data_IF_396193184057
#
_entry.id   IF_396193184057
#
_cell.length_a   1.000
_cell.length_b   1.000
_cell.length_c   1.000
_cell.angle_alpha   90.00
_cell.angle_beta   90.00
_cell.angle_gamma   90.00
#
_symmetry.space_group_name_H-M   'P 1'
#
loop_
_entity.id
_entity.type
_entity.pdbx_description
1 polymer ?
#
# COMPACT_ATOMS: atom_id res chain seq x y z
N UNK A 1 -8.00 -33.77 8.90
CA UNK A 1 -7.70 -32.75 7.85
C UNK A 1 -6.29 -32.12 9.17
N UNK A 2 -5.63 -33.29 9.08
CA UNK A 2 -4.34 -32.45 9.96
C UNK A 2 -3.43 -32.83 9.85
N UNK A 3 -2.32 -33.31 8.53
CA UNK A 3 -1.56 -34.16 8.32
C UNK A 3 -0.88 -33.23 7.29
N UNK A 4 -1.25 -32.35 6.48
CA UNK A 4 -0.33 -31.55 5.95
C UNK A 4 0.56 -30.05 6.46
N UNK A 5 0.58 -30.02 7.71
CA UNK A 5 1.66 -28.97 8.39
C UNK A 5 3.63 -30.12 8.76
N UNK A 6 3.21 -31.30 8.69
CA UNK A 6 4.37 -31.98 9.25
C UNK A 6 5.59 -31.88 7.97
N UNK A 7 5.00 -32.01 6.62
CA UNK A 7 6.47 -31.75 5.40
C UNK A 7 7.26 -30.39 5.34
N UNK A 8 6.95 -29.48 5.78
CA UNK A 8 7.27 -28.19 5.47
C UNK A 8 8.48 -27.89 6.59
N UNK A 9 8.14 -28.87 8.20
CA UNK A 9 9.29 -28.15 9.03
C UNK A 9 10.60 -29.22 9.13
N UNK A 10 10.99 -30.05 8.48
CA UNK A 10 11.39 -31.40 7.89
C UNK A 10 13.01 -30.66 6.89
N UNK A 11 12.88 -29.66 5.95
CA UNK A 11 13.62 -29.20 5.24
C UNK A 11 14.63 -27.78 5.74
N UNK A 12 14.28 -27.28 6.82
CA UNK A 12 14.82 -25.98 7.08
C UNK A 12 16.15 -26.01 8.00
N UNK A 13 16.44 -27.24 8.90
CA UNK A 13 17.47 -27.33 9.50
C UNK A 13 18.39 -28.25 9.33
N UNK A 14 18.98 -28.44 8.08
CA UNK A 14 20.42 -28.92 7.65
C UNK A 14 20.89 -28.02 6.36
N UNK A 15 21.65 -27.05 6.71
CA UNK A 15 22.19 -26.55 5.48
C UNK A 15 23.13 -27.35 4.78
N UNK A 16 22.51 -27.05 3.31
CA UNK A 16 23.07 -27.90 2.08
C UNK A 16 22.72 -26.84 1.11
N UNK A 17 23.44 -25.86 0.77
CA UNK A 17 23.38 -25.04 -1.02
C UNK A 17 24.06 -25.40 -1.95
N UNK A 18 23.04 -26.94 -2.44
CA UNK A 18 24.10 -27.41 -3.36
C UNK A 18 23.18 -27.36 -4.75
N UNK A 19 23.99 -26.23 -5.61
CA UNK A 19 23.59 -25.88 -6.90
C UNK A 19 22.50 -26.43 -7.73
N UNK A 20 21.37 -25.91 -8.03
CA UNK A 20 20.73 -26.70 -9.37
C UNK A 20 21.24 -25.70 -10.65
N UNK A 21 21.45 -27.13 -11.21
CA UNK A 21 21.82 -26.79 -12.52
C UNK A 21 20.45 -27.44 -13.47
N UNK A 22 19.68 -26.26 -14.16
CA UNK A 22 18.23 -26.69 -14.52
C UNK A 22 19.08 -26.98 -16.09
N UNK A 23 18.97 -28.06 -16.47
CA UNK A 23 18.89 -28.72 -17.49
C UNK A 23 17.51 -28.94 -18.39
N UNK A 24 16.98 -27.88 -19.13
CA UNK A 24 16.28 -28.25 -20.44
C UNK A 24 15.69 -29.39 -20.33
N UNK A 25 14.78 -30.45 -19.85
CA UNK A 25 14.24 -31.49 -20.97
C UNK A 25 14.17 -32.88 -20.91
N UNK A 26 14.13 -33.08 -19.60
CA UNK A 26 13.53 -34.70 -19.35
C UNK A 26 13.26 -34.83 -17.47
N UNK A 27 12.13 -35.49 -17.45
CA UNK A 27 11.34 -35.77 -16.49
C UNK A 27 12.73 -36.06 -15.60
N UNK A 28 12.56 -35.48 -14.10
CA UNK A 28 13.83 -35.87 -13.18
C UNK A 28 12.84 -36.87 -12.34
N UNK A 29 13.77 -38.49 -12.14
CA UNK A 29 13.11 -39.11 -11.11
C UNK A 29 13.73 -39.23 -9.94
N UNK A 30 12.91 -38.87 -8.84
CA UNK A 30 13.58 -38.63 -7.06
C UNK A 30 13.57 -39.90 -6.41
N UNK A 31 14.33 -40.96 -5.89
CA UNK A 31 14.72 -41.76 -5.38
C UNK A 31 15.21 -41.06 -3.82
N UNK A 32 13.79 -41.60 -2.67
CA UNK A 32 13.69 -41.26 -1.46
C UNK A 32 15.15 -42.84 -0.89
N UNK A 33 15.76 -42.26 0.02
CA UNK A 33 16.74 -43.29 0.62
C UNK A 33 15.88 -44.06 1.58
N UNK A 34 15.38 -45.45 1.24
CA UNK A 34 14.69 -46.31 1.91
C UNK A 34 13.20 -46.77 1.41
N UNK A 35 12.93 -47.70 0.42
CA UNK A 35 11.64 -48.60 0.47
C UNK A 35 10.40 -47.69 0.68
N UNK A 36 9.89 -47.09 -0.08
CA UNK A 36 9.10 -46.57 -0.81
C UNK A 36 9.19 -46.33 -2.24
N UNK A 37 7.92 -46.80 -2.70
CA UNK A 37 7.48 -46.93 -4.09
C UNK A 37 8.32 -45.59 -4.76
N UNK A 38 8.95 -45.39 -6.40
CA UNK A 38 8.53 -43.99 -7.00
C UNK A 38 7.60 -42.94 -7.24
N UNK A 39 7.24 -41.90 -6.46
CA UNK A 39 6.53 -40.99 -6.19
C UNK A 39 6.45 -40.51 -7.84
N UNK A 40 5.61 -40.40 -8.90
CA UNK A 40 5.91 -40.00 -10.41
C UNK A 40 4.82 -38.05 -9.86
N UNK A 41 6.13 -37.30 -9.98
CA UNK A 41 5.52 -36.12 -10.10
C UNK A 41 5.34 -35.53 -11.60
N UNK A 42 4.20 -35.05 -11.43
CA UNK A 42 3.90 -34.54 -13.14
C UNK A 42 4.06 -33.22 -13.44
N UNK A 43 4.55 -32.06 -14.16
CA UNK A 43 4.71 -30.96 -14.40
C UNK A 43 3.29 -30.24 -14.18
N UNK A 44 2.40 -31.01 -13.86
CA UNK A 44 0.95 -30.06 -13.60
C UNK A 44 0.96 -29.94 -12.36
N UNK A 45 1.61 -30.04 -11.27
CA UNK A 45 2.48 -29.51 -9.62
C UNK A 45 2.58 -28.28 -9.63
N UNK A 46 3.02 -27.91 -10.94
CA UNK A 46 4.06 -26.19 -10.63
C UNK A 46 3.17 -25.11 -10.43
N UNK A 47 1.80 -25.28 -10.52
CA UNK A 47 0.45 -24.23 -10.15
C UNK A 47 0.50 -23.72 -8.57
N UNK A 48 1.34 -24.69 -7.66
CA UNK A 48 1.53 -24.40 -6.12
C UNK A 48 2.47 -23.59 -5.91
N UNK A 49 3.70 -23.24 -6.70
CA UNK A 49 4.89 -22.54 -6.32
C UNK A 49 4.79 -21.12 -7.00
N UNK A 50 4.52 -20.31 -6.52
CA UNK A 50 4.12 -18.71 -7.01
C UNK A 50 4.84 -18.60 -5.27
N UNK A 51 5.85 -17.67 -5.73
CA UNK A 51 6.25 -17.27 -4.59
C UNK A 51 5.03 -16.63 -4.04
N UNK A 52 5.28 -16.29 -2.19
CA UNK A 52 4.17 -15.59 -1.77
C UNK A 52 4.18 -14.42 -1.49
N UNK A 53 3.67 -13.62 -2.46
CA UNK A 53 3.52 -12.36 -2.90
C UNK A 53 3.92 -12.00 -1.48
N UNK A 54 4.54 -11.12 -1.09
CA UNK A 54 5.03 -10.57 -0.11
C UNK A 54 3.85 -9.78 1.04
N UNK A 55 3.60 -10.51 2.41
CA UNK A 55 2.69 -10.27 2.81
C UNK A 55 2.27 -9.10 3.52
N UNK A 56 1.90 -8.00 2.57
CA UNK A 56 1.15 -6.77 2.81
C UNK A 56 -0.11 -7.19 3.71
N UNK A 57 -0.02 -6.69 5.09
CA UNK A 57 -1.21 -7.00 6.07
C UNK A 57 -1.75 -5.77 6.29
N UNK A 58 -2.89 -5.68 6.03
CA UNK A 58 -3.86 -4.26 6.49
C UNK A 58 -3.84 -3.95 8.27
N UNK A 59 -3.54 -3.10 8.24
CA UNK A 59 -3.18 -3.17 10.17
C UNK A 59 -4.37 -1.85 10.65
N UNK A 60 -4.13 -1.30 9.66
CA UNK A 60 -5.27 0.18 10.41
C UNK A 60 -6.32 0.81 8.78
N UNK A 61 -7.39 0.91 9.18
CA UNK A 61 -8.12 1.74 8.64
C UNK A 61 -9.25 2.69 8.71
N UNK A 62 -8.97 3.80 8.98
CA UNK A 62 -9.95 4.21 9.61
C UNK A 62 -10.53 5.45 9.02
N UNK A 63 -11.65 5.56 9.02
CA UNK A 63 -12.32 6.71 9.03
C UNK A 63 -12.50 7.63 10.03
N UNK A 64 -12.20 9.40 10.03
CA UNK A 64 -12.02 10.19 10.62
C UNK A 64 -11.98 11.85 10.17
N UNK A 65 -12.64 12.67 11.01
CA UNK A 65 -12.36 14.26 10.41
C UNK A 65 -11.43 14.47 10.64
N UNK A 66 -10.94 15.40 9.76
CA UNK A 66 -9.45 16.51 10.15
C UNK A 66 -9.51 17.79 9.11
N UNK A 67 -8.43 18.36 9.91
CA UNK A 67 -8.36 19.43 9.39
C UNK A 67 -6.92 19.70 8.86
N UNK A 68 -6.98 19.96 7.68
CA UNK A 68 -5.50 20.51 6.47
C UNK A 68 -5.15 21.98 6.36
N UNK A 69 -3.98 22.29 5.96
CA UNK A 69 -3.64 23.52 5.60
C UNK A 69 -3.10 22.85 4.26
N UNK A 70 -3.10 23.75 3.19
CA UNK A 70 -2.55 23.56 1.62
C UNK A 70 -1.23 24.17 1.80
N UNK A 71 -0.54 23.26 1.62
CA UNK A 71 0.92 23.57 1.27
C UNK A 71 1.35 23.73 -0.13
N UNK A 72 1.06 22.53 -0.88
CA UNK A 72 0.80 22.17 -2.05
C UNK A 72 -0.33 21.34 -2.84
N UNK A 73 -0.71 21.83 -4.24
CA UNK A 73 -1.99 21.34 -4.46
C UNK A 73 -0.97 20.43 -6.43
N UNK A 74 -1.47 19.21 -5.85
CA UNK A 74 -0.72 18.65 -7.62
C UNK A 74 -1.84 18.40 -8.44
N UNK A 75 -1.74 18.47 -9.90
CA UNK A 75 -3.02 18.57 -10.75
C UNK A 75 -2.14 17.71 -11.78
N UNK A 76 -0.74 17.04 -11.52
CA UNK A 76 -0.63 15.95 -12.04
C UNK A 76 -1.32 14.42 -11.98
N UNK A 77 -1.38 13.61 -12.73
CA UNK A 77 -1.79 12.14 -12.83
C UNK A 77 -2.01 11.51 -11.70
N UNK A 78 -0.62 11.44 -10.64
CA UNK A 78 -0.87 10.61 -9.15
C UNK A 78 -1.94 11.40 -7.89
N UNK A 79 -2.26 12.47 -8.66
CA UNK A 79 -3.12 12.65 -7.48
C UNK A 79 -2.87 12.90 -6.18
N UNK A 80 -1.79 13.40 -5.79
CA UNK A 80 -1.13 13.94 -4.24
C UNK A 80 -1.20 15.05 -4.03
N UNK A 81 -1.76 15.44 -3.17
CA UNK A 81 -1.63 16.59 -3.00
C UNK A 81 -0.95 17.03 -1.62
N UNK A 82 -0.02 17.98 -1.28
CA UNK A 82 1.11 18.28 -0.03
C UNK A 82 0.15 19.45 0.58
N UNK A 83 -0.20 18.66 1.97
CA UNK A 83 -0.95 18.97 2.89
C UNK A 83 -0.11 19.08 4.27
N UNK A 84 -0.87 19.51 5.75
CA UNK A 84 -0.51 20.04 6.28
C UNK A 84 -1.12 19.82 7.63
N UNK A 85 -1.20 18.98 8.76
CA UNK A 85 -2.02 18.26 9.65
C UNK A 85 -2.30 19.14 11.14
N UNK A 86 -0.90 20.02 10.81
CA UNK A 86 -0.64 21.05 12.11
C UNK A 86 0.61 20.73 12.24
N UNK A 87 1.19 19.42 12.51
CA UNK A 87 2.29 18.95 13.28
C UNK A 87 3.14 18.32 11.78
N UNK A 88 2.87 17.70 10.96
CA UNK A 88 3.42 17.11 9.62
C UNK A 88 3.22 17.01 8.72
N UNK A 89 3.80 17.07 7.45
CA UNK A 89 3.78 17.09 5.79
C UNK A 89 3.13 15.82 5.72
N UNK A 90 1.63 16.12 5.05
CA UNK A 90 1.27 14.82 5.00
C UNK A 90 0.42 14.70 3.25
N UNK A 91 0.69 13.92 2.73
CA UNK A 91 0.61 13.24 1.19
C UNK A 91 -0.68 12.71 0.59
N UNK A 92 -1.68 13.41 0.69
CA UNK A 92 -2.91 12.84 0.60
C UNK A 92 -3.43 12.95 -0.67
N UNK A 93 -4.29 11.99 -1.03
CA UNK A 93 -5.12 11.61 -2.54
C UNK A 93 -6.52 12.21 -2.44
N UNK A 94 -7.17 13.34 -3.17
CA UNK A 94 -8.60 13.48 -2.90
C UNK A 94 -9.34 12.69 -3.93
N UNK A 95 -10.17 12.18 -3.15
CA UNK A 95 -11.44 11.24 -3.85
C UNK A 95 -12.59 11.50 -4.13
N UNK A 96 -12.70 13.13 -3.73
CA UNK A 96 -14.10 13.72 -3.41
C UNK A 96 -13.76 14.11 -4.77
N UNK A 97 -14.71 13.83 -5.55
CA UNK A 97 -15.11 14.10 -6.96
C UNK A 97 -15.97 15.26 -7.03
N UNK A 98 -17.06 15.74 -6.56
CA UNK A 98 -18.35 16.72 -6.39
C UNK A 98 -17.10 17.67 -6.05
N UNK A 99 -16.05 18.06 -5.27
CA UNK A 99 -15.48 18.84 -4.88
C UNK A 99 -13.91 18.95 -5.91
N UNK A 100 -13.40 18.03 -6.54
CA UNK A 100 -12.68 18.05 -7.94
C UNK A 100 -13.28 19.16 -8.66
N UNK A 101 -14.89 18.10 -9.23
CA UNK A 101 -15.40 19.01 -10.21
C UNK A 101 -15.73 20.89 -10.04
N UNK A 102 -15.78 21.01 -8.91
CA UNK A 102 -16.14 22.67 -8.68
C UNK A 102 -14.79 23.40 -8.49
N UNK A 103 -13.50 22.95 -7.91
CA UNK A 103 -12.64 23.11 -8.47
C UNK A 103 -12.26 23.80 -9.86
N UNK A 104 -12.25 22.37 -10.82
CA UNK A 104 -12.49 22.55 -11.89
C UNK A 104 -13.19 23.40 -13.09
N UNK A 105 -14.38 23.85 -12.69
CA UNK A 105 -15.34 24.54 -12.84
C UNK A 105 -14.77 26.26 -12.29
N UNK A 106 -13.75 26.18 -11.37
CA UNK A 106 -13.27 27.69 -10.75
C UNK A 106 -14.53 28.08 -9.76
N UNK A 107 -15.20 27.28 -9.18
CA UNK A 107 -16.65 27.75 -8.00
C UNK A 107 -16.06 27.59 -6.84
N UNK A 108 -14.29 27.35 -6.66
CA UNK A 108 -14.07 27.09 -5.60
C UNK A 108 -12.57 27.18 -5.81
N UNK A 109 -12.10 28.44 -5.15
CA UNK A 109 -10.76 28.87 -5.00
C UNK A 109 -9.92 28.62 -4.06
N UNK A 110 -8.32 28.35 -3.80
CA UNK A 110 -7.72 27.48 -2.95
C UNK A 110 -6.37 28.67 -2.94
N UNK A 111 -5.57 29.10 -1.85
CA UNK A 111 -4.84 29.70 -1.96
C UNK A 111 -3.55 28.75 -1.12
N UNK A 112 -2.40 29.01 -1.22
CA UNK A 112 -1.78 28.65 0.09
C UNK A 112 -1.68 28.87 1.75
N UNK A 113 -2.02 27.78 2.47
CA UNK A 113 -2.38 28.40 4.04
C UNK A 113 -3.98 28.02 4.03
N UNK A 114 -4.84 27.92 3.16
CA UNK A 114 -5.93 27.69 3.29
C UNK A 114 -6.16 26.22 4.16
N UNK A 115 -7.26 26.31 4.62
CA UNK A 115 -7.91 25.08 5.72
C UNK A 115 -8.69 24.38 5.36
N UNK A 116 -8.75 23.10 5.12
CA UNK A 116 -9.90 22.17 4.21
C UNK A 116 -10.14 21.37 5.83
N UNK A 117 -11.75 21.36 5.82
CA UNK A 117 -12.40 20.53 6.87
C UNK A 117 -12.47 19.39 6.37
N UNK A 118 -11.83 18.06 6.39
CA UNK A 118 -11.97 16.88 5.36
C UNK A 118 -12.42 15.38 6.34
N UNK A 119 -13.44 14.97 5.24
CA UNK A 119 -13.21 13.28 5.75
C UNK A 119 -11.92 12.49 5.08
N UNK A 120 -11.61 12.00 6.12
CA UNK A 120 -10.24 10.65 5.80
C UNK A 120 -10.43 9.65 6.27
N UNK A 121 -9.92 8.86 4.98
CA UNK A 121 -9.88 7.62 5.32
C UNK A 121 -7.92 7.85 5.74
N UNK A 122 -7.70 7.14 6.68
CA UNK A 122 -6.28 6.60 6.72
C UNK A 122 -5.89 4.66 6.50
N UNK A 123 -5.15 4.26 5.41
CA UNK A 123 -4.73 3.12 5.73
C UNK A 123 -3.75 3.00 5.82
N UNK A 124 -2.97 1.79 7.15
CA UNK A 124 -1.66 1.67 7.39
C UNK A 124 -1.58 0.24 7.01
N UNK A 125 -0.24 -0.35 6.22
CA UNK A 125 -0.32 -1.91 6.01
C UNK A 125 1.48 -2.16 6.90
N UNK A 126 1.50 -3.18 7.14
CA UNK A 126 2.98 -4.13 7.43
C UNK A 126 3.20 -4.04 5.90
N UNK A 127 4.65 -3.95 5.38
CA UNK A 127 5.01 -4.34 4.57
C UNK A 127 6.58 -5.07 5.26
N UNK A 128 7.16 -5.65 4.14
CA UNK A 128 8.75 -6.80 4.50
C UNK A 128 9.70 -5.09 4.35
N UNK A 129 8.95 -4.43 3.77
CA UNK A 129 9.99 -3.02 3.88
C UNK A 129 9.62 -1.87 5.25
N UNK A 130 8.83 -2.20 5.80
CA UNK A 130 8.14 -1.09 7.09
C UNK A 130 6.79 -0.82 7.03
N UNK A 131 6.06 0.06 7.47
CA UNK A 131 4.71 0.81 8.21
C UNK A 131 4.83 1.31 6.68
N UNK A 132 3.91 0.84 5.98
CA UNK A 132 3.37 1.86 4.75
C UNK A 132 2.16 2.48 5.13
N UNK A 133 1.79 4.17 5.40
CA UNK A 133 0.34 5.07 5.30
C UNK A 133 0.20 5.59 3.66
N UNK A 134 -1.26 5.39 3.93
CA UNK A 134 -1.99 6.33 2.30
C UNK A 134 -3.03 6.91 3.98
N UNK A 135 -3.05 8.35 2.99
CA UNK A 135 -4.37 8.89 3.20
C UNK A 135 -5.27 9.89 2.16
N UNK A 136 -6.16 9.33 2.19
CA UNK A 136 -7.26 9.96 1.61
C UNK A 136 -8.36 10.68 1.80
N UNK A 137 -8.59 12.09 1.21
CA UNK A 137 -9.62 12.72 1.25
C UNK A 137 -10.50 12.28 0.63
N UNK A 138 -11.83 11.64 1.46
CA UNK A 138 -13.05 11.24 0.96
C UNK A 138 -14.27 12.43 0.72
N UNK A 139 -14.34 13.53 1.19
CA UNK A 139 -15.20 14.74 1.32
C UNK A 139 -14.51 15.52 1.40
N UNK A 140 -14.48 16.62 1.57
CA UNK A 140 -14.06 18.49 1.77
C UNK A 140 -15.54 18.41 2.51
N UNK A 141 -15.33 18.53 3.84
CA UNK A 141 -16.52 19.56 4.48
C UNK A 141 -16.45 20.66 4.71
N UNK A 142 -15.69 21.52 4.60
CA UNK A 142 -15.50 23.02 4.59
C UNK A 142 -14.06 23.66 3.86
N UNK A 143 -14.13 24.43 3.42
CA UNK A 143 -13.22 25.55 3.20
C UNK A 143 -12.90 26.88 4.03
N UNK A 144 -11.85 27.24 4.29
CA UNK A 144 -11.33 28.30 5.11
C UNK A 144 -10.06 28.96 4.41
N UNK A 145 -10.51 30.25 4.22
CA UNK A 145 -9.58 31.23 3.40
C UNK A 145 -8.18 31.85 4.46
N UNK A 146 -7.26 31.32 4.44
CA UNK A 146 -5.86 31.86 5.56
C UNK A 146 -6.53 33.38 5.65
N UNK A 147 -6.34 33.49 6.87
CA UNK A 147 -5.78 34.88 6.97
C UNK A 147 -5.02 35.63 5.92
N UNK A 148 -5.58 36.74 5.18
CA UNK A 148 -4.25 37.39 4.24
C UNK A 148 -3.70 38.62 5.84
N UNK A 149 -2.70 38.51 6.18
CA UNK A 149 -2.03 39.33 6.96
C UNK A 149 -2.29 40.94 6.24
N UNK A 150 -3.21 41.73 6.62
CA UNK A 150 -3.14 43.33 6.28
C UNK A 150 -2.01 44.03 6.67
N UNK A 151 -1.04 44.21 5.65
CA UNK A 151 -0.09 45.38 5.61
C UNK A 151 -0.33 46.68 6.22
N UNK A 152 -0.25 47.26 7.66
CA UNK A 152 -0.89 48.24 8.41
C UNK A 152 0.09 49.37 7.57
N UNK A 153 0.17 50.51 7.12
CA UNK A 153 0.53 51.72 6.86
C UNK A 153 1.08 51.95 8.15
N UNK A 154 2.84 52.89 7.78
CA UNK A 154 3.35 52.95 9.32
C UNK A 154 3.27 54.77 8.83
#
# INVERSE_FOLDING_TARGET
>A
MTELKRIISVLSNQGVFGGLQVSTGNPVEYYPAKDTAPVRVTKLELHAFSAPEGDEYKIIEKESDAAFSIVNLSFSEDGKWKLNDGQNIVWASIEDQEFLEAVDKNEISFAKGDILLCRVLVQQWQTDQGLKSETKILKVLEHRSAARQISLPF
#
